data_IF_726232508075
#
_entry.id   IF_726232508075
#
_cell.length_a   1.000
_cell.length_b   1.000
_cell.length_c   1.000
_cell.angle_alpha   90.00
_cell.angle_beta   90.00
_cell.angle_gamma   90.00
#
_symmetry.space_group_name_H-M   'P 1'
#
loop_
_entity.id
_entity.type
_entity.pdbx_description
1 polymer ?
#
# COMPACT_ATOMS: atom_id res chain seq x y z
N UNK A 1 -20.84 0.21 -8.45
CA UNK A 1 -21.40 1.66 -9.14
C UNK A 1 -21.07 2.93 -8.21
N UNK A 2 -19.93 3.51 -8.52
CA UNK A 2 -20.04 4.59 -7.57
C UNK A 2 -21.27 5.49 -7.87
N UNK A 3 -22.01 5.85 -7.21
CA UNK A 3 -23.20 7.01 -7.50
C UNK A 3 -22.14 8.29 -6.93
N UNK A 4 -22.72 8.99 -7.59
CA UNK A 4 -22.07 10.21 -7.35
C UNK A 4 -23.29 11.42 -8.00
N UNK A 5 -24.42 12.02 -7.20
CA UNK A 5 -24.60 12.62 -8.43
C UNK A 5 -23.94 13.87 -8.57
N UNK A 6 -24.68 14.90 -9.51
CA UNK A 6 -23.93 15.66 -10.56
C UNK A 6 -24.04 17.07 -9.37
N UNK A 7 -22.77 17.02 -9.02
CA UNK A 7 -22.30 18.61 -8.11
C UNK A 7 -22.18 19.45 -9.57
N UNK A 8 -21.88 20.77 -8.99
CA UNK A 8 -21.63 21.95 -9.80
C UNK A 8 -20.59 21.44 -10.74
N UNK A 9 -20.51 22.24 -12.27
CA UNK A 9 -19.53 21.78 -13.51
C UNK A 9 -18.09 21.04 -12.76
N UNK A 10 -17.69 21.94 -12.43
CA UNK A 10 -15.81 21.30 -11.86
C UNK A 10 -16.06 20.18 -10.88
N UNK A 11 -16.71 19.67 -9.96
CA UNK A 11 -16.84 18.47 -9.49
C UNK A 11 -16.99 17.49 -10.07
N UNK A 12 -17.80 17.58 -11.20
CA UNK A 12 -18.48 16.52 -12.37
C UNK A 12 -17.30 16.00 -13.29
N UNK A 13 -16.01 16.82 -13.29
CA UNK A 13 -14.61 16.83 -14.27
C UNK A 13 -13.91 15.94 -13.54
N UNK A 14 -13.70 16.54 -12.34
CA UNK A 14 -13.36 15.70 -11.23
C UNK A 14 -13.43 14.42 -10.57
N UNK A 15 -14.89 14.18 -10.62
CA UNK A 15 -15.19 12.86 -10.19
C UNK A 15 -15.06 11.72 -12.08
N UNK A 16 -15.37 12.34 -12.75
CA UNK A 16 -15.15 11.84 -14.21
C UNK A 16 -13.84 11.11 -14.18
N UNK A 17 -12.70 12.24 -14.09
CA UNK A 17 -11.31 11.63 -13.61
C UNK A 17 -10.79 10.18 -13.04
N UNK A 18 -11.81 10.50 -11.37
CA UNK A 18 -11.64 9.76 -10.41
C UNK A 18 -12.20 8.65 -10.30
N UNK A 19 -13.46 8.64 -11.35
CA UNK A 19 -13.88 7.61 -12.04
C UNK A 19 -12.94 6.81 -13.40
N UNK A 20 -12.51 7.13 -13.92
CA UNK A 20 -11.64 6.62 -14.98
C UNK A 20 -10.59 6.08 -14.51
N UNK A 21 -9.77 6.75 -13.35
CA UNK A 21 -8.66 6.00 -12.50
C UNK A 21 -9.13 5.11 -11.93
N UNK A 22 -10.24 5.12 -11.26
CA UNK A 22 -10.70 3.56 -10.90
C UNK A 22 -11.20 2.16 -11.56
N UNK A 23 -11.29 3.05 -12.60
CA UNK A 23 -11.65 1.73 -13.94
C UNK A 23 -10.50 1.21 -14.65
N UNK A 24 -9.47 1.97 -14.45
CA UNK A 24 -8.29 1.78 -15.12
C UNK A 24 -8.13 1.72 -16.68
N UNK A 25 -9.29 2.50 -17.07
CA UNK A 25 -10.10 2.92 -18.21
C UNK A 25 -9.43 4.74 -18.73
N UNK A 26 -7.56 4.80 -18.18
CA UNK A 26 -7.04 5.71 -18.56
C UNK A 26 -6.25 6.00 -19.98
N UNK A 27 -5.97 6.17 -20.54
CA UNK A 27 -4.90 6.42 -21.74
C UNK A 27 -3.49 5.97 -21.27
N UNK A 28 -2.68 4.87 -21.62
CA UNK A 28 -1.37 4.89 -21.29
C UNK A 28 -0.59 6.46 -20.62
N UNK A 29 -0.39 6.82 -21.40
CA UNK A 29 -0.02 8.05 -21.23
C UNK A 29 0.05 8.91 -19.76
N UNK A 30 -1.33 9.00 -19.26
CA UNK A 30 -1.96 9.58 -18.48
C UNK A 30 -1.96 8.64 -17.32
N UNK A 31 -1.83 7.30 -17.40
CA UNK A 31 -1.71 6.56 -16.28
C UNK A 31 -0.19 6.41 -15.55
N UNK A 32 0.22 6.52 -16.93
CA UNK A 32 1.93 6.33 -16.38
C UNK A 32 2.27 7.89 -15.54
N UNK A 33 1.54 9.14 -16.40
CA UNK A 33 1.61 10.20 -15.04
C UNK A 33 1.55 10.33 -14.21
N UNK A 34 -0.15 9.91 -13.83
CA UNK A 34 -0.59 9.77 -12.29
C UNK A 34 0.35 8.37 -11.54
N UNK A 35 0.99 7.82 -12.60
CA UNK A 35 1.95 6.33 -12.00
C UNK A 35 2.96 7.00 -10.98
N UNK A 36 3.69 8.46 -11.42
CA UNK A 36 4.53 8.97 -10.69
C UNK A 36 4.19 9.17 -9.23
N UNK A 37 5.31 9.29 -8.46
CA UNK A 37 5.59 9.69 -7.04
C UNK A 37 6.93 10.31 -6.72
N UNK A 38 6.69 11.23 -5.88
CA UNK A 38 7.31 12.07 -5.08
C UNK A 38 8.09 11.56 -3.99
N UNK A 39 9.31 11.29 -3.83
CA UNK A 39 10.62 10.23 -2.93
C UNK A 39 10.49 11.56 -1.80
N UNK A 40 10.70 11.37 -0.88
CA UNK A 40 10.35 12.12 0.50
C UNK A 40 11.85 10.91 1.15
N UNK A 41 12.16 11.15 1.75
CA UNK A 41 13.37 10.75 2.84
C UNK A 41 12.66 11.60 4.27
N UNK A 42 12.62 10.35 5.27
CA UNK A 42 12.17 10.07 6.78
C UNK A 42 13.53 9.71 6.98
N UNK A 43 13.78 10.56 8.10
CA UNK A 43 14.75 10.31 9.38
C UNK A 43 14.20 8.87 10.11
N UNK A 44 14.74 7.93 10.39
CA UNK A 44 14.87 6.79 10.79
C UNK A 44 15.24 7.02 13.07
N UNK A 45 14.54 6.95 13.94
CA UNK A 45 14.86 6.72 14.97
C UNK A 45 15.86 5.30 15.03
N UNK A 46 17.18 6.25 15.63
CA UNK A 46 18.72 5.25 15.91
C UNK A 46 19.30 5.27 14.33
N UNK A 47 18.91 6.14 13.19
CA UNK A 47 19.71 6.72 12.01
C UNK A 47 19.52 6.01 10.82
N UNK A 48 19.93 6.13 9.49
CA UNK A 48 19.15 5.87 8.40
C UNK A 48 18.10 6.60 7.82
N UNK A 49 17.94 6.11 6.87
CA UNK A 49 16.49 6.99 6.05
C UNK A 49 15.47 6.06 5.42
N UNK A 50 14.14 6.58 5.74
CA UNK A 50 12.89 5.35 5.42
C UNK A 50 12.34 6.68 4.13
N UNK A 51 12.73 5.99 2.93
CA UNK A 51 12.36 6.68 1.94
C UNK A 51 10.82 6.32 1.14
N UNK A 52 10.02 7.62 1.31
CA UNK A 52 8.76 7.63 1.34
C UNK A 52 7.93 8.08 -0.33
N UNK A 53 7.81 7.29 -0.99
CA UNK A 53 6.95 7.60 -2.37
C UNK A 53 5.46 7.95 -2.07
N UNK A 54 5.50 9.06 -2.44
CA UNK A 54 3.85 9.84 -2.19
C UNK A 54 3.34 10.17 -3.48
N UNK A 55 2.24 9.21 -3.94
CA UNK A 55 1.84 9.79 -5.43
C UNK A 55 0.99 10.69 -5.45
N UNK A 56 0.60 10.57 -6.82
CA UNK A 56 -0.32 11.71 -7.33
C UNK A 56 -1.61 11.61 -6.40
N UNK A 57 -2.02 13.05 -6.15
CA UNK A 57 -3.32 12.96 -5.15
C UNK A 57 -4.93 12.52 -5.66
N UNK A 58 -5.20 12.26 -7.48
CA UNK A 58 -6.05 12.30 -7.95
C UNK A 58 -6.18 10.46 -7.86
N UNK A 59 -4.80 9.36 -7.86
CA UNK A 59 -4.72 8.54 -7.92
C UNK A 59 -5.04 8.07 -6.47
N UNK A 60 -4.47 8.98 -5.63
CA UNK A 60 -4.38 8.36 -3.97
C UNK A 60 -6.31 8.76 -3.69
N UNK A 61 -7.21 9.67 -4.12
CA UNK A 61 -8.31 9.75 -3.86
C UNK A 61 -9.25 8.70 -4.54
N UNK A 62 -9.00 7.69 -5.81
CA UNK A 62 -9.29 6.53 -6.44
C UNK A 62 -9.44 5.67 -6.07
N UNK A 63 -7.93 5.10 -4.97
CA UNK A 63 -7.62 4.20 -4.63
C UNK A 63 -8.34 4.35 -2.89
N UNK A 64 -8.85 5.29 -2.89
CA UNK A 64 -9.29 5.58 -0.80
C UNK A 64 -10.29 5.18 -1.10
N UNK A 65 -11.26 5.84 -2.07
CA UNK A 65 -12.73 5.44 -2.13
C UNK A 65 -13.09 4.00 -2.79
N UNK A 66 -11.77 3.51 -3.50
CA UNK A 66 -12.46 1.90 -3.89
C UNK A 66 -11.74 0.80 -2.15
N UNK A 67 -10.71 1.26 -2.06
CA UNK A 67 -10.45 0.63 -0.50
C UNK A 67 -12.04 0.56 0.57
N UNK A 68 -12.89 2.35 0.20
CA UNK A 68 -14.00 1.92 1.34
C UNK A 68 -14.78 1.12 0.56
N UNK A 69 -15.10 1.39 -0.57
CA UNK A 69 -16.35 0.74 -1.79
C UNK A 69 -15.86 -0.91 -1.14
N UNK A 70 -15.00 -1.78 -1.42
CA UNK A 70 -14.35 -2.98 -0.79
C UNK A 70 -14.55 -3.06 0.26
N UNK A 71 -14.27 -2.12 1.62
CA UNK A 71 -14.07 -2.70 2.84
C UNK A 71 -14.53 -3.67 3.51
N UNK A 72 -15.96 -4.26 2.82
CA UNK A 72 -16.79 -5.67 3.23
C UNK A 72 -16.12 -6.87 2.79
N UNK A 73 -15.94 -7.18 1.59
CA UNK A 73 -15.50 -7.73 0.64
C UNK A 73 -13.64 -7.79 1.04
N UNK A 74 -12.87 -6.82 1.90
CA UNK A 74 -11.89 -6.90 2.21
C UNK A 74 -11.93 -7.42 3.70
N UNK A 75 -12.49 -7.24 4.61
CA UNK A 75 -12.38 -7.54 5.92
C UNK A 75 -13.07 -9.67 5.90
N UNK A 76 -14.01 -9.71 5.06
CA UNK A 76 -14.41 -10.96 5.02
C UNK A 76 -12.87 -11.99 4.75
N UNK A 77 -11.85 -11.31 3.39
CA UNK A 77 -11.37 -12.06 3.11
C UNK A 77 -10.23 -12.33 3.79
N UNK A 78 -10.15 -11.09 4.15
CA UNK A 78 -8.77 -11.06 5.55
C UNK A 78 -9.13 -11.79 6.61
N UNK A 79 -10.33 -11.74 7.32
CA UNK A 79 -11.18 -12.65 8.53
C UNK A 79 -9.86 -13.77 8.84
N UNK A 80 -9.35 -13.84 10.31
CA UNK A 80 -8.51 -14.46 10.97
C UNK A 80 -7.19 -14.31 10.65
N UNK A 81 -6.89 -13.62 9.59
CA UNK A 81 -5.81 -13.91 8.94
C UNK A 81 -4.58 -12.66 9.14
N UNK A 82 -5.86 -11.19 9.09
CA UNK A 82 -4.51 -9.70 8.77
C UNK A 82 -5.87 -9.11 9.78
N UNK A 83 -5.00 -8.73 11.09
CA UNK A 83 -5.48 -7.78 11.95
C UNK A 83 -5.21 -6.43 11.75
N UNK A 84 -4.51 -6.01 10.93
CA UNK A 84 -4.39 -4.10 10.03
C UNK A 84 -5.27 -4.43 8.87
N UNK A 85 -6.08 -4.80 8.87
CA UNK A 85 -6.98 -4.29 7.44
C UNK A 85 -8.29 -4.42 8.02
N UNK A 86 -8.98 -3.04 8.68
CA UNK A 86 -10.52 -3.10 8.45
C UNK A 86 -10.90 -3.51 9.90
N UNK A 87 -9.79 -4.07 10.83
CA UNK A 87 -10.06 -4.47 12.26
C UNK A 87 -9.86 -3.52 13.05
N UNK A 88 -10.71 -2.78 14.19
CA UNK A 88 -11.01 -2.08 15.43
C UNK A 88 -9.67 -2.75 15.91
N UNK A 89 -8.80 -2.30 16.95
CA UNK A 89 -7.97 -2.84 17.69
C UNK A 89 -7.09 -4.11 17.54
N UNK A 90 -6.78 -4.17 15.66
CA UNK A 90 -6.59 -5.03 15.56
C UNK A 90 -4.66 -5.70 16.26
N UNK A 91 -3.80 -4.76 16.86
CA UNK A 91 -2.60 -5.13 17.31
C UNK A 91 -3.03 -5.29 18.82
N UNK A 92 -4.00 -4.70 19.51
CA UNK A 92 -4.41 -5.05 20.57
C UNK A 92 -4.82 -6.75 20.57
N UNK A 93 -5.59 -7.07 19.74
CA UNK A 93 -6.56 -8.27 19.65
C UNK A 93 -5.20 -9.14 19.75
N UNK A 94 -4.33 -8.94 18.49
CA UNK A 94 -3.39 -10.12 18.19
C UNK A 94 -2.06 -10.18 19.60
N UNK A 95 -1.87 -9.30 20.38
CA UNK A 95 -1.28 -8.92 21.71
C UNK A 95 -1.91 -9.78 22.62
N UNK A 96 -3.27 -9.41 22.96
CA UNK A 96 -4.11 -10.60 23.37
C UNK A 96 -4.53 -11.82 23.37
N UNK A 97 -4.41 -12.34 22.10
CA UNK A 97 -4.55 -13.47 21.77
C UNK A 97 -3.13 -14.07 21.90
N UNK A 98 -2.47 -13.80 21.72
CA UNK A 98 -0.80 -14.21 22.35
C UNK A 98 -0.53 -14.38 23.52
N UNK A 99 -1.35 -13.30 24.37
CA UNK A 99 -0.72 -13.93 25.55
C UNK A 99 -1.70 -14.94 25.99
N UNK A 100 -2.96 -14.51 25.97
CA UNK A 100 -4.05 -15.76 26.46
C UNK A 100 -3.22 -17.60 26.05
N UNK A 101 -3.08 -17.35 24.75
CA UNK A 101 -2.42 -18.54 24.22
C UNK A 101 -0.94 -19.08 25.00
N UNK A 102 0.23 -18.04 25.62
CA UNK A 102 0.91 -18.44 26.26
C UNK A 102 0.33 -18.79 27.81
N UNK A 103 -0.14 -17.99 28.31
CA UNK A 103 -0.71 -18.44 29.53
C UNK A 103 -1.32 -20.06 29.69
N UNK A 104 -2.47 -20.25 28.52
CA UNK A 104 -2.95 -21.75 28.86
C UNK A 104 -2.05 -22.50 28.46
N UNK A 105 -1.23 -22.37 27.87
CA UNK A 105 0.01 -23.02 27.70
C UNK A 105 1.25 -23.29 28.87
N UNK A 106 1.44 -22.79 29.68
CA UNK A 106 2.10 -22.44 31.09
C UNK A 106 1.11 -23.44 31.89
N UNK A 107 -0.06 -23.80 32.20
CA UNK A 107 -1.01 -24.22 33.21
C UNK A 107 -1.52 -25.53 32.60
N UNK A 108 -1.38 -25.98 31.19
CA UNK A 108 -1.38 -27.18 30.60
C UNK A 108 -0.32 -27.93 30.37
N UNK A 109 0.18 -29.21 31.04
CA UNK A 109 1.24 -29.99 31.14
C UNK A 109 0.96 -30.38 29.53
N UNK A 110 1.12 -29.93 28.51
CA UNK A 110 1.36 -29.72 27.48
C UNK A 110 2.04 -29.56 26.11
N UNK A 111 2.09 -29.56 25.12
CA UNK A 111 2.97 -29.41 24.26
C UNK A 111 3.83 -27.92 24.43
N UNK A 112 4.65 -28.14 24.13
CA UNK A 112 5.53 -26.13 24.07
C UNK A 112 5.19 -25.60 23.14
N UNK A 113 5.37 -24.36 23.45
CA UNK A 113 4.63 -23.51 22.29
C UNK A 113 5.89 -22.41 22.88
N UNK A 114 5.85 -21.92 21.30
CA UNK A 114 6.86 -21.00 20.57
C UNK A 114 6.42 -20.31 19.35
N UNK A 115 6.59 -18.79 20.20
CA UNK A 115 6.04 -17.44 19.43
C UNK A 115 6.81 -17.19 18.02
N UNK A 116 7.04 -17.22 17.15
CA UNK A 116 8.14 -16.38 15.65
C UNK A 116 7.36 -15.76 15.41
N UNK A 117 8.07 -14.12 15.40
CA UNK A 117 8.12 -13.25 14.98
C UNK A 117 8.96 -13.10 13.75
N UNK A 118 8.29 -12.59 12.79
CA UNK A 118 8.50 -12.55 10.69
C UNK A 118 8.52 -11.42 10.69
N UNK A 119 9.74 -10.67 9.92
CA UNK A 119 9.22 -9.37 9.61
C UNK A 119 10.43 -9.76 8.38
N UNK A 120 9.77 -8.77 6.78
CA UNK A 120 10.36 -9.06 5.71
C UNK A 120 10.87 -7.72 5.42
N UNK A 121 12.06 -8.12 5.20
CA UNK A 121 13.22 -6.28 4.61
C UNK A 121 12.77 -5.79 3.33
N UNK A 122 12.14 -4.74 3.35
CA UNK A 122 12.03 -4.09 1.93
C UNK A 122 10.40 -4.72 1.49
N UNK A 123 9.43 -5.40 2.11
CA UNK A 123 8.56 -6.30 1.54
C UNK A 123 7.79 -5.71 0.20
N UNK A 124 7.54 -4.51 0.23
CA UNK A 124 6.54 -3.68 -0.54
C UNK A 124 7.18 -3.40 -1.66
N UNK A 125 8.68 -2.79 -1.58
CA UNK A 125 9.88 -3.12 -3.02
C UNK A 125 10.52 -4.34 -3.45
N UNK A 126 10.15 -5.72 -2.46
CA UNK A 126 10.49 -6.67 -3.40
C UNK A 126 9.32 -7.79 -3.88
N UNK A 127 8.20 -7.14 -3.60
CA UNK A 127 7.34 -8.20 -3.85
C UNK A 127 7.10 -8.16 -5.30
N UNK A 128 6.89 -9.74 -6.09
CA UNK A 128 6.70 -9.99 -7.47
C UNK A 128 5.62 -9.74 -8.09
N UNK A 129 5.59 -8.55 -8.85
CA UNK A 129 4.40 -7.98 -9.41
C UNK A 129 3.10 -8.74 -9.86
N UNK A 130 3.79 -9.90 -10.89
CA UNK A 130 3.39 -10.88 -11.85
C UNK A 130 2.58 -11.79 -10.62
N UNK A 131 2.95 -12.34 -10.04
CA UNK A 131 2.17 -13.19 -8.65
C UNK A 131 1.26 -12.20 -7.54
N UNK A 132 1.63 -11.15 -7.34
CA UNK A 132 0.48 -10.23 -6.82
C UNK A 132 -0.35 -10.29 -7.57
N UNK A 133 -0.50 -9.13 -9.18
CA UNK A 133 -1.62 -9.68 -10.06
C UNK A 133 -2.03 -10.72 -10.25
N UNK A 134 -1.44 -11.96 -10.43
CA UNK A 134 -2.51 -13.33 -11.11
C UNK A 134 -2.78 -13.30 -9.36
N UNK A 135 -2.68 -13.04 -7.84
CA UNK A 135 -3.35 -13.11 -6.18
C UNK A 135 -4.38 -12.13 -6.99
N UNK A 136 -4.55 -11.37 -7.36
CA UNK A 136 -5.50 -10.33 -6.72
C UNK A 136 -6.67 -10.54 -8.45
N UNK A 137 -5.92 -11.40 -9.53
CA UNK A 137 -7.23 -11.73 -10.54
C UNK A 137 -7.91 -12.57 -9.77
N UNK A 138 -7.04 -13.74 -8.86
CA UNK A 138 -8.02 -15.00 -8.71
C UNK A 138 -9.23 -14.35 -7.38
N UNK A 139 -8.68 -13.13 -6.45
CA UNK A 139 -9.23 -12.70 -5.52
C UNK A 139 -10.72 -11.57 -5.87
N UNK A 140 -9.73 -10.53 -6.43
CA UNK A 140 -10.79 -9.48 -6.70
C UNK A 140 -10.40 -9.16 -8.33
N UNK A 141 -10.99 -9.73 -9.06
CA UNK A 141 -10.93 -9.38 -10.54
C UNK A 141 -11.22 -8.38 -10.82
N UNK A 142 -12.33 -7.58 -10.17
CA UNK A 142 -12.77 -5.80 -10.35
C UNK A 142 -11.58 -4.88 -9.83
N UNK A 143 -10.50 -5.66 -9.23
CA UNK A 143 -9.65 -4.51 -9.09
C UNK A 143 -8.57 -4.41 -9.57
N UNK A 144 -8.83 -5.49 -10.76
CA UNK A 144 -7.62 -5.88 -11.93
C UNK A 144 -7.31 -4.90 -12.56
N UNK A 145 -8.36 -3.73 -13.67
CA UNK A 145 -8.01 -2.97 -14.47
C UNK A 145 -7.47 -1.79 -13.57
N UNK A 146 -7.78 -1.14 -12.73
CA UNK A 146 -7.19 -0.53 -11.60
C UNK A 146 -5.38 -0.42 -11.53
N UNK A 147 -5.54 -1.24 -11.12
CA UNK A 147 -3.70 -1.69 -10.24
C UNK A 147 -2.85 -2.35 -11.16
N UNK A 148 -3.82 -3.18 -12.43
CA UNK A 148 -2.60 -3.20 -13.69
C UNK A 148 -2.07 -2.04 -14.46
N UNK A 149 -3.15 -0.98 -14.37
CA UNK A 149 -2.55 0.48 -14.97
C UNK A 149 -1.89 1.09 -14.70
N UNK A 150 -1.29 1.41 -13.39
CA UNK A 150 -0.18 1.31 -12.65
C UNK A 150 0.83 0.48 -12.43
N UNK A 151 0.49 -0.96 -12.76
CA UNK A 151 1.60 -2.06 -11.79
C UNK A 151 2.23 -2.78 -13.15
N UNK A 152 2.11 -2.49 -14.26
CA UNK A 152 2.50 -3.13 -15.73
C UNK A 152 3.37 -2.26 -15.92
N UNK A 153 3.82 -0.92 -15.78
CA UNK A 153 4.83 -0.30 -16.01
C UNK A 153 5.98 0.72 -15.00
N UNK A 154 6.88 0.42 -15.50
CA UNK A 154 7.58 1.38 -14.02
C UNK A 154 7.11 2.47 -14.00
N UNK A 155 7.13 2.86 -12.52
CA UNK A 155 6.53 4.46 -12.45
C UNK A 155 8.51 5.06 -12.19
N UNK A 156 7.85 6.15 -12.59
CA UNK A 156 8.76 7.24 -12.16
C UNK A 156 8.86 8.05 -10.96
N UNK A 157 9.84 8.10 -10.26
CA UNK A 157 10.84 8.69 -8.78
C UNK A 157 11.00 10.32 -9.21
N UNK A 158 10.55 10.81 -8.94
CA UNK A 158 10.69 12.57 -8.46
C UNK A 158 11.38 12.76 -7.26
N UNK A 159 12.72 13.26 -6.76
CA UNK A 159 13.44 13.08 -5.80
C UNK A 159 13.21 15.02 -5.66
N UNK A 160 12.44 15.11 -3.85
CA UNK A 160 12.23 16.75 -4.11
C UNK A 160 13.64 17.48 -3.61
N UNK A 161 13.66 18.77 -4.21
CA UNK A 161 14.47 19.12 -3.96
C UNK A 161 15.33 19.66 -2.90
N UNK A 162 14.21 19.88 -1.57
CA UNK A 162 14.24 19.88 -0.59
C UNK A 162 14.91 18.65 0.15
N UNK A 163 14.28 17.45 -0.39
CA UNK A 163 15.16 16.11 0.32
C UNK A 163 16.37 15.74 0.15
N UNK A 164 17.00 16.42 -1.53
CA UNK A 164 18.11 16.19 -1.75
C UNK A 164 18.53 17.07 -0.44
N UNK A 165 19.13 18.09 -0.03
CA UNK A 165 19.45 19.08 1.18
C UNK A 165 19.68 18.30 2.14
N UNK A 166 18.87 17.02 2.98
CA UNK A 166 18.48 16.34 4.14
C UNK A 166 19.71 14.76 3.80
N UNK A 167 19.69 14.44 2.12
CA UNK A 167 20.74 13.56 2.19
C UNK A 167 21.96 14.24 1.51
N UNK A 168 22.08 15.24 1.26
CA UNK A 168 24.06 15.67 1.63
C UNK A 168 24.04 16.18 2.78
N UNK A 169 23.73 16.23 4.09
CA UNK A 169 24.35 16.59 5.19
C UNK A 169 24.79 15.92 5.05
N UNK A 170 26.29 15.83 6.44
CA UNK A 170 27.37 14.47 5.73
C UNK A 170 27.66 13.22 6.73
N UNK A 171 26.18 12.81 7.11
CA UNK A 171 25.63 11.37 7.45
C UNK A 171 25.16 10.66 6.54
N UNK A 172 26.49 10.49 5.47
CA UNK A 172 26.44 8.95 4.98
C UNK A 172 25.36 8.58 4.27
N UNK A 173 24.49 9.23 3.31
CA UNK A 173 23.62 8.28 2.18
C UNK A 173 25.09 7.96 0.67
N UNK A 174 25.23 6.79 0.88
CA UNK A 174 25.85 5.99 -0.19
C UNK A 174 24.40 5.33 -1.07
N UNK A 175 23.37 5.62 -1.54
CA UNK A 175 22.86 5.07 -2.23
C UNK A 175 22.88 5.13 -3.55
N UNK A 176 23.81 4.49 -4.70
CA UNK A 176 23.10 4.73 -5.82
C UNK A 176 21.53 3.64 -6.51
N UNK A 177 20.98 4.64 -6.97
CA UNK A 177 19.97 4.24 -6.85
C UNK A 177 20.13 3.71 -8.84
N UNK A 178 20.25 2.41 -8.57
CA UNK A 178 20.23 1.80 -9.87
C UNK A 178 18.87 1.41 -10.20
N UNK A 179 18.69 2.19 -11.78
CA UNK A 179 17.53 1.90 -12.62
C UNK A 179 18.14 0.60 -13.25
N UNK A 180 17.21 -0.69 -12.76
CA UNK A 180 17.41 -1.95 -13.67
C UNK A 180 16.13 -2.08 -14.63
N UNK A 181 16.19 -2.17 -15.82
CA UNK A 181 15.27 -2.32 -16.57
C UNK A 181 14.30 -3.50 -16.59
#
# INVERSE_FOLDING_TARGET
>A
MLALDGGPAGVSVVFKLIRAVARGSLPQAVATALGCCVLVPLEKVGGGVRPIAIGEVLRRIACRAICFQFRGEFADHFSHHQFGVNVQGGVEQVTLAVRAKLQDESQAAGTPCAVVRLDCKNAFNCIIRGAFLAELQRVFPKLVPLVASFYTSAGRLYVCPAAAAVANTPRGFKGTVSSKP
#
